data_IF_252287021822
#
_entry.id   IF_252287021822
#
_cell.length_a   1.000
_cell.length_b   1.000
_cell.length_c   1.000
_cell.angle_alpha   90.00
_cell.angle_beta   90.00
_cell.angle_gamma   90.00
#
_symmetry.space_group_name_H-M   'P 1'
#
loop_
_entity.id
_entity.type
_entity.pdbx_description
1 polymer ?
#
# COMPACT_ATOMS: atom_id res chain seq x y z
N UNK A 1 -49.96 70.97 33.85
CA UNK A 1 -48.07 70.91 34.08
C UNK A 1 -47.69 70.42 32.44
N UNK A 2 -46.68 71.37 32.36
CA UNK A 2 -46.19 71.82 30.34
C UNK A 2 -45.82 70.55 29.81
N UNK A 3 -46.37 70.27 28.79
CA UNK A 3 -45.98 69.20 27.72
C UNK A 3 -44.94 69.74 27.05
N UNK A 4 -43.45 70.65 27.15
CA UNK A 4 -42.65 71.03 26.45
C UNK A 4 -41.69 70.37 26.19
N UNK A 5 -41.82 68.81 27.11
CA UNK A 5 -40.39 67.59 27.17
C UNK A 5 -40.85 66.88 26.18
N UNK A 6 -41.87 67.00 25.31
CA UNK A 6 -42.12 65.63 25.55
C UNK A 6 -42.14 65.32 23.56
N UNK A 7 -41.28 66.32 23.16
CA UNK A 7 -40.54 66.10 21.53
C UNK A 7 -39.50 65.70 21.75
N UNK A 8 -38.81 66.02 22.62
CA UNK A 8 -36.74 65.99 22.62
C UNK A 8 -37.05 64.55 23.27
N UNK A 9 -37.94 64.10 23.94
CA UNK A 9 -38.22 62.51 24.67
C UNK A 9 -38.17 61.58 24.09
N UNK A 10 -39.38 61.87 22.77
CA UNK A 10 -39.60 60.97 21.45
C UNK A 10 -38.95 60.86 20.59
N UNK A 11 -37.76 61.95 20.41
CA UNK A 11 -36.61 61.90 19.27
C UNK A 11 -35.79 61.18 19.80
N UNK A 12 -35.23 61.36 20.93
CA UNK A 12 -34.39 60.54 21.72
C UNK A 12 -34.98 59.02 21.59
N UNK A 13 -36.18 58.83 21.91
CA UNK A 13 -36.41 57.32 21.57
C UNK A 13 -36.40 57.00 20.29
N UNK A 14 -36.87 57.69 19.61
CA UNK A 14 -36.70 57.55 17.84
C UNK A 14 -35.15 57.52 17.31
N UNK A 15 -34.10 57.90 17.91
CA UNK A 15 -32.98 57.81 17.92
C UNK A 15 -32.80 56.68 18.41
N UNK A 16 -32.79 56.29 19.57
CA UNK A 16 -32.39 54.86 20.31
C UNK A 16 -32.50 53.58 19.46
N UNK A 17 -34.18 53.90 19.08
CA UNK A 17 -34.74 52.65 18.27
C UNK A 17 -34.22 52.53 16.68
N UNK A 18 -33.86 53.30 16.37
CA UNK A 18 -33.09 53.26 15.06
C UNK A 18 -31.83 52.51 14.95
N UNK A 19 -31.10 53.18 16.15
CA UNK A 19 -29.47 53.01 16.48
C UNK A 19 -29.99 51.02 16.82
N UNK A 20 -30.78 50.92 17.51
CA UNK A 20 -31.16 49.62 17.89
C UNK A 20 -31.68 48.61 16.97
N UNK A 21 -32.72 48.93 15.93
CA UNK A 21 -33.08 48.58 14.65
C UNK A 21 -31.39 47.88 14.07
N UNK A 22 -30.92 49.21 13.87
CA UNK A 22 -29.54 48.74 12.75
C UNK A 22 -28.91 48.07 13.51
N UNK A 23 -28.61 48.12 14.59
CA UNK A 23 -28.13 47.36 15.28
C UNK A 23 -28.18 45.97 15.09
N UNK A 24 -29.31 45.05 14.78
CA UNK A 24 -29.87 43.88 15.24
C UNK A 24 -29.63 43.74 13.66
N UNK A 25 -29.81 44.57 13.08
CA UNK A 25 -29.88 44.16 11.55
C UNK A 25 -28.47 44.20 10.95
N UNK A 26 -27.03 44.90 11.72
CA UNK A 26 -26.15 43.91 11.24
C UNK A 26 -25.77 43.01 11.71
N UNK A 27 -26.35 42.66 13.32
CA UNK A 27 -26.19 41.52 13.56
C UNK A 27 -26.56 40.33 13.14
N UNK A 28 -27.67 40.34 12.45
CA UNK A 28 -28.00 39.36 11.95
C UNK A 28 -27.64 38.96 10.48
N UNK A 29 -27.16 40.36 9.57
CA UNK A 29 -26.04 40.13 8.11
C UNK A 29 -24.93 39.56 8.59
N UNK A 30 -24.10 39.76 9.76
CA UNK A 30 -23.21 39.38 9.89
C UNK A 30 -22.74 37.70 10.21
N UNK A 31 -23.95 37.25 10.65
CA UNK A 31 -24.43 36.14 11.83
C UNK A 31 -24.62 35.09 10.16
N UNK A 32 -25.75 35.82 9.26
CA UNK A 32 -26.25 34.97 7.92
C UNK A 32 -24.88 35.40 7.19
N UNK A 33 -23.81 35.42 6.57
CA UNK A 33 -22.29 35.90 6.23
C UNK A 33 -21.89 34.90 6.84
N UNK A 34 -21.57 34.55 8.55
CA UNK A 34 -21.00 33.54 8.91
C UNK A 34 -21.62 31.99 8.39
N UNK A 35 -22.65 31.88 9.09
CA UNK A 35 -23.52 30.45 7.95
C UNK A 35 -23.57 29.84 6.66
N UNK A 36 -23.59 31.69 5.82
CA UNK A 36 -23.79 30.94 4.32
C UNK A 36 -21.47 30.60 4.04
N UNK A 37 -21.13 31.21 4.95
CA UNK A 37 -19.46 31.00 4.51
C UNK A 37 -19.19 29.79 4.97
N UNK A 38 -19.57 29.14 6.14
CA UNK A 38 -19.53 27.99 7.03
C UNK A 38 -20.13 26.76 6.46
N UNK A 39 -21.43 27.06 5.51
CA UNK A 39 -22.16 25.93 4.84
C UNK A 39 -20.78 25.67 3.46
N UNK A 40 -20.85 26.60 2.48
CA UNK A 40 -19.53 26.65 1.99
C UNK A 40 -18.22 25.79 2.42
N UNK A 41 -17.75 26.04 3.29
CA UNK A 41 -16.32 25.63 3.68
C UNK A 41 -16.95 23.94 4.19
N UNK A 42 -17.81 23.64 4.89
CA UNK A 42 -17.97 22.55 4.89
C UNK A 42 -18.40 21.62 4.04
N UNK A 43 -19.21 22.24 2.85
CA UNK A 43 -19.48 21.28 1.52
C UNK A 43 -18.35 20.67 0.74
N UNK A 44 -16.89 21.73 0.72
CA UNK A 44 -15.62 21.97 0.31
C UNK A 44 -15.32 21.14 0.87
N UNK A 45 -14.83 20.71 2.37
CA UNK A 45 -14.30 19.61 3.07
C UNK A 45 -14.62 18.38 2.79
N UNK A 46 -16.06 18.05 2.84
CA UNK A 46 -16.90 17.08 2.47
C UNK A 46 -16.53 16.41 1.24
N UNK A 47 -16.55 17.27 0.07
CA UNK A 47 -16.45 16.94 -1.09
C UNK A 47 -14.61 16.06 -1.24
N UNK A 48 -13.85 17.16 -0.84
CA UNK A 48 -12.70 16.11 -0.46
C UNK A 48 -11.68 15.49 -0.06
N UNK A 49 -12.66 15.25 1.54
CA UNK A 49 -12.74 14.08 1.86
C UNK A 49 -13.75 12.77 1.46
N UNK A 50 -14.07 12.91 0.62
CA UNK A 50 -14.30 11.68 -0.07
C UNK A 50 -13.72 11.77 -1.18
N UNK A 51 -12.90 12.36 -1.54
CA UNK A 51 -11.91 12.02 -2.87
C UNK A 51 -10.61 11.40 -1.99
N UNK A 52 -10.40 11.97 -0.78
CA UNK A 52 -9.31 11.49 0.26
C UNK A 52 -9.77 9.71 0.69
N UNK A 53 -11.11 9.35 0.61
CA UNK A 53 -11.67 8.27 1.38
C UNK A 53 -11.43 7.58 0.22
N UNK A 54 -11.49 7.75 -1.00
CA UNK A 54 -11.32 6.93 -2.05
C UNK A 54 -9.86 6.60 -2.53
N UNK A 55 -9.13 7.17 -2.45
CA UNK A 55 -7.55 7.06 -2.28
C UNK A 55 -7.26 6.36 -1.53
N UNK A 56 -7.81 6.27 -0.09
CA UNK A 56 -6.91 5.70 0.84
C UNK A 56 -7.88 4.11 0.74
N UNK A 57 -9.17 3.98 0.68
CA UNK A 57 -9.41 2.61 0.36
C UNK A 57 -8.91 2.04 -0.98
N UNK A 58 -7.90 2.38 -2.08
CA UNK A 58 -7.77 2.13 -3.18
C UNK A 58 -6.22 1.48 -2.58
N UNK A 59 -5.46 2.43 -1.89
CA UNK A 59 -3.91 2.51 -1.40
C UNK A 59 -4.14 1.17 -0.32
N UNK A 60 -5.37 1.52 0.52
CA UNK A 60 -5.66 -0.68 1.51
C UNK A 60 -5.38 -1.53 0.84
N UNK A 61 -6.30 -1.58 -0.30
CA UNK A 61 -6.51 -3.04 -1.30
C UNK A 61 -4.92 -3.02 -1.61
N UNK A 62 -4.46 -2.26 -2.44
CA UNK A 62 -3.43 -2.26 -2.71
C UNK A 62 -2.08 -3.06 -1.94
N UNK A 63 -1.93 -1.89 -0.71
CA UNK A 63 -1.06 -3.36 0.30
C UNK A 63 -1.32 -4.50 0.28
N UNK A 64 -2.82 -4.98 0.74
CA UNK A 64 -3.24 -5.76 1.29
C UNK A 64 -2.68 -7.23 -0.08
N UNK A 65 -2.90 -6.71 -1.36
CA UNK A 65 -2.73 -7.20 -2.69
C UNK A 65 -1.34 -7.58 -2.36
N UNK A 66 -0.01 -6.71 -2.07
CA UNK A 66 1.38 -6.78 -1.64
C UNK A 66 1.30 -7.81 -1.07
N UNK A 67 0.63 -7.25 0.29
CA UNK A 67 1.08 -8.41 1.46
C UNK A 67 0.88 -9.69 1.41
N UNK A 68 -0.09 -9.95 0.39
CA UNK A 68 -0.45 -11.71 0.15
C UNK A 68 0.44 -11.98 -0.88
N UNK A 69 0.72 -11.43 -1.65
CA UNK A 69 1.94 -11.37 -2.68
C UNK A 69 3.06 -11.83 -2.06
N UNK A 70 3.81 -11.31 -1.32
CA UNK A 70 4.91 -11.31 -0.05
C UNK A 70 4.72 -12.65 0.72
N UNK A 71 3.49 -12.67 1.07
CA UNK A 71 3.20 -14.42 1.84
C UNK A 71 3.31 -15.46 1.03
N UNK A 72 2.55 -15.21 -0.33
CA UNK A 72 3.14 -16.62 -1.10
C UNK A 72 4.13 -16.46 -1.99
N UNK A 73 4.99 -15.59 -1.94
CA UNK A 73 6.41 -15.59 -2.15
C UNK A 73 7.29 -16.13 -1.63
N UNK A 74 7.01 -16.02 -0.02
CA UNK A 74 7.70 -16.64 1.29
C UNK A 74 7.37 -17.80 1.48
N UNK A 75 5.91 -18.42 0.47
CA UNK A 75 5.75 -19.80 1.10
C UNK A 75 6.59 -20.88 -0.19
N UNK A 76 6.38 -19.91 -1.67
CA UNK A 76 7.38 -20.62 -2.62
C UNK A 76 8.16 -21.49 -2.25
N UNK A 77 9.07 -22.36 -2.86
CA UNK A 77 9.65 -23.10 -2.82
C UNK A 77 10.41 -24.02 -1.28
N UNK A 78 9.38 -23.68 -0.09
CA UNK A 78 9.27 -23.81 1.23
C UNK A 78 8.81 -25.26 1.45
N UNK A 79 7.96 -25.87 0.79
CA UNK A 79 6.92 -27.27 1.13
C UNK A 79 7.28 -28.13 -0.05
N UNK A 80 7.81 -28.81 -0.33
CA UNK A 80 7.70 -30.55 -1.45
C UNK A 80 6.10 -30.27 -1.75
N UNK A 81 5.00 -30.41 -0.97
CA UNK A 81 3.79 -30.89 -0.79
C UNK A 81 3.06 -29.68 -1.79
N UNK A 82 3.75 -28.47 -2.12
CA UNK A 82 3.21 -27.07 -2.47
C UNK A 82 3.53 -26.98 -4.00
N UNK A 83 2.36 -27.28 -5.20
CA UNK A 83 2.86 -27.26 -6.61
C UNK A 83 3.30 -26.14 -7.28
N UNK A 84 4.40 -25.93 -7.20
CA UNK A 84 5.02 -24.65 -8.02
C UNK A 84 4.91 -23.72 -8.62
N UNK A 85 4.24 -24.58 -9.72
CA UNK A 85 3.81 -24.18 -11.25
C UNK A 85 2.53 -23.50 -10.81
N UNK A 86 1.76 -23.92 -9.74
CA UNK A 86 0.52 -23.15 -9.79
C UNK A 86 0.49 -21.96 -8.65
N UNK A 87 1.38 -22.15 -7.69
CA UNK A 87 1.59 -21.22 -7.24
C UNK A 87 2.10 -19.87 -8.00
N UNK A 88 3.13 -20.12 -8.77
CA UNK A 88 3.89 -18.86 -10.07
C UNK A 88 2.76 -18.32 -10.59
N UNK A 89 1.72 -19.17 -11.16
CA UNK A 89 0.63 -18.89 -11.88
C UNK A 89 -0.38 -17.86 -11.01
N UNK A 90 -0.68 -18.05 -9.97
CA UNK A 90 -1.18 -17.71 -8.28
C UNK A 90 -0.82 -16.52 -8.66
N UNK A 91 0.94 -16.02 -8.63
CA UNK A 91 1.67 -14.96 -8.38
C UNK A 91 1.91 -13.75 -9.47
N UNK A 92 2.05 -14.69 -10.40
CA UNK A 92 1.61 -13.49 -12.14
C UNK A 92 0.24 -12.85 -11.99
N UNK A 93 -0.33 -13.82 -11.88
CA UNK A 93 -2.18 -13.18 -12.04
C UNK A 93 -2.29 -12.31 -10.58
N UNK A 94 -1.83 -12.32 -9.34
CA UNK A 94 -2.21 -11.34 -8.66
C UNK A 94 -0.88 -10.12 -9.15
N UNK A 95 0.48 -10.11 -9.44
CA UNK A 95 1.37 -9.10 -9.84
C UNK A 95 0.33 -8.23 -11.49
N UNK A 96 -0.16 -9.06 -11.79
CA UNK A 96 -0.66 -8.09 -13.20
C UNK A 96 -2.04 -7.58 -12.86
N UNK A 97 -2.81 -7.72 -11.62
CA UNK A 97 -3.77 -7.47 -10.82
C UNK A 97 -3.11 -5.72 -10.33
N UNK A 98 -2.67 -6.27 -9.55
CA UNK A 98 -1.59 -4.60 -8.87
C UNK A 98 -1.21 -3.57 -10.03
N UNK A 99 -0.48 -4.16 -11.44
CA UNK A 99 -0.13 -3.53 -12.65
C UNK A 99 -1.09 -2.78 -12.75
N UNK A 100 -2.56 -3.19 -12.97
CA UNK A 100 -3.89 -3.31 -13.50
C UNK A 100 -4.39 -1.78 -12.75
N UNK A 101 -4.34 -1.94 -11.89
CA UNK A 101 -4.87 -1.08 -10.50
C UNK A 101 -3.61 0.38 -10.41
N UNK A 102 -2.70 0.16 -10.20
CA UNK A 102 -1.67 1.15 -10.50
C UNK A 102 -1.68 1.76 -11.41
N UNK A 103 -1.74 1.29 -13.24
CA UNK A 103 -2.40 2.27 -13.97
C UNK A 103 -3.26 2.80 -14.71
N UNK A 104 -4.46 2.54 -13.19
CA UNK A 104 -5.85 3.27 -13.57
C UNK A 104 -5.82 4.81 -12.59
N UNK A 105 -4.65 4.39 -11.65
CA UNK A 105 -4.60 5.80 -10.27
C UNK A 105 -3.24 6.81 -11.13
N UNK A 106 -3.42 8.23 -10.44
CA UNK A 106 -2.69 9.27 -10.57
C UNK A 106 -1.31 8.17 -9.84
N UNK A 107 -0.12 8.90 -10.55
CA UNK A 107 1.00 7.85 -10.61
C UNK A 107 1.83 8.46 -9.18
N UNK A 108 1.35 9.50 -8.93
CA UNK A 108 1.82 10.51 -7.72
C UNK A 108 1.85 9.18 -6.43
N UNK A 109 0.28 9.23 -6.49
CA UNK A 109 0.05 8.08 -5.08
C UNK A 109 0.22 6.68 -5.29
N UNK A 110 0.67 5.94 -6.53
CA UNK A 110 0.98 5.16 -7.01
C UNK A 110 2.41 4.84 -7.14
N UNK A 111 3.15 5.73 -7.05
CA UNK A 111 4.15 5.50 -7.56
C UNK A 111 5.59 4.24 -6.84
N UNK A 112 5.17 4.33 -5.43
CA UNK A 112 5.62 3.16 -4.87
C UNK A 112 5.45 1.60 -5.24
N UNK A 113 4.01 1.08 -5.37
CA UNK A 113 3.43 0.15 -5.66
C UNK A 113 3.85 -0.43 -6.88
N UNK A 114 3.81 0.48 -7.97
CA UNK A 114 4.36 0.16 -9.62
C UNK A 114 5.63 -0.32 -9.27
N UNK A 115 6.42 0.58 -8.52
CA UNK A 115 7.61 0.10 -8.84
C UNK A 115 8.22 -1.01 -8.25
N UNK A 116 7.30 -1.68 -6.85
CA UNK A 116 7.24 -2.55 -6.05
C UNK A 116 6.56 -4.00 -7.24
N UNK A 117 5.55 -3.35 -7.67
CA UNK A 117 5.17 -4.61 -8.78
C UNK A 117 6.29 -4.67 -10.01
N UNK A 118 6.56 -3.59 -10.20
CA UNK A 118 8.14 -3.96 -11.24
C UNK A 118 8.90 -5.10 -11.15
N UNK A 119 9.20 -4.44 -9.88
CA UNK A 119 10.63 -5.55 -9.20
C UNK A 119 10.34 -7.14 -8.57
N UNK A 120 9.25 -6.99 -9.02
CA UNK A 120 8.84 -8.57 -8.33
C UNK A 120 8.74 -9.59 -9.69
N UNK A 121 8.92 -9.46 -10.35
CA UNK A 121 9.57 -10.49 -11.29
C UNK A 121 11.44 -10.60 -11.11
N UNK A 122 11.92 -9.63 -10.90
CA UNK A 122 12.91 -9.86 -10.61
C UNK A 122 13.12 -10.55 -9.79
N UNK A 123 12.64 -10.09 -8.60
CA UNK A 123 12.82 -11.09 -7.04
C UNK A 123 12.38 -12.33 -7.38
N UNK A 124 11.17 -12.77 -8.34
CA UNK A 124 11.13 -14.15 -8.21
C UNK A 124 11.97 -14.96 -9.13
N UNK A 125 12.13 -14.36 -10.76
CA UNK A 125 13.54 -14.75 -11.27
C UNK A 125 14.78 -14.91 -10.34
N UNK A 126 14.97 -14.21 -9.88
CA UNK A 126 16.45 -14.13 -8.67
C UNK A 126 16.69 -15.20 -7.85
N UNK A 127 15.22 -15.67 -7.26
CA UNK A 127 14.82 -16.52 -5.84
C UNK A 127 15.10 -18.02 -7.06
N UNK A 128 14.14 -18.10 -8.02
CA UNK A 128 14.16 -19.49 -8.70
C UNK A 128 15.85 -19.56 -9.15
N UNK A 129 16.39 -18.38 -9.31
CA UNK A 129 18.17 -19.16 -9.64
C UNK A 129 18.61 -19.45 -9.37
N UNK A 130 18.49 -19.41 -7.80
CA UNK A 130 19.14 -19.24 -6.26
C UNK A 130 18.68 -20.80 -5.97
N UNK A 131 17.78 -20.88 -6.48
CA UNK A 131 17.30 -22.63 -6.12
C UNK A 131 17.68 -23.52 -6.63
N UNK A 132 18.10 -22.99 -8.25
CA UNK A 132 18.65 -24.30 -9.55
C UNK A 132 19.95 -24.08 -8.81
N UNK A 133 20.99 -23.23 -8.95
CA UNK A 133 22.00 -22.89 -8.11
C UNK A 133 22.50 -23.84 -6.99
N UNK A 134 21.51 -23.86 -5.66
CA UNK A 134 21.48 -24.67 -4.29
C UNK A 134 21.17 -26.24 -4.83
N UNK A 135 20.39 -26.37 -5.99
CA UNK A 135 20.18 -27.89 -6.35
C UNK A 135 21.36 -28.65 -6.42
N UNK A 136 21.72 -27.92 -7.79
CA UNK A 136 23.09 -28.28 -8.66
C UNK A 136 24.51 -28.15 -7.35
N UNK A 137 24.28 -27.28 -6.58
CA UNK A 137 25.44 -27.83 -5.73
C UNK A 137 25.53 -29.14 -4.71
N UNK A 138 24.25 -29.32 -4.33
CA UNK A 138 23.98 -30.31 -3.67
C UNK A 138 23.74 -31.96 -3.91
N UNK A 139 23.90 -32.06 -5.99
CA UNK A 139 24.04 -32.68 -6.76
C UNK A 139 25.55 -33.25 -6.85
N UNK A 140 26.40 -32.20 -6.87
CA UNK A 140 27.65 -31.82 -6.76
C UNK A 140 28.32 -32.73 -5.92
N UNK A 141 27.98 -32.14 -5.06
CA UNK A 141 28.41 -32.63 -3.42
C UNK A 141 28.29 -34.03 -2.99
N UNK A 142 26.80 -34.56 -3.46
CA UNK A 142 26.38 -36.00 -3.58
C UNK A 142 27.38 -37.05 -4.54
N UNK A 143 27.81 -36.82 -5.68
CA UNK A 143 28.63 -37.46 -6.90
C UNK A 143 29.73 -37.26 -6.09
N UNK A 144 30.34 -36.47 -5.75
CA UNK A 144 31.98 -35.74 -4.98
C UNK A 144 32.12 -36.82 -3.58
N UNK A 145 30.79 -37.32 -3.11
CA UNK A 145 31.01 -37.78 -1.62
C UNK A 145 31.18 -39.04 -2.34
N UNK A 146 30.10 -39.50 -3.29
CA UNK A 146 30.61 -41.25 -3.78
C UNK A 146 31.59 -41.44 -4.43
N UNK A 147 32.25 -40.57 -5.27
CA UNK A 147 33.53 -40.51 -5.95
C UNK A 147 34.47 -40.58 -4.68
N UNK A 148 34.68 -40.27 -3.51
CA UNK A 148 35.43 -40.56 -2.42
C UNK A 148 35.08 -41.52 -1.80
N UNK A 149 34.07 -41.85 -1.55
CA UNK A 149 33.57 -43.37 -0.82
C UNK A 149 34.16 -44.46 -2.06
N UNK A 150 34.00 -44.39 -3.49
CA UNK A 150 34.09 -45.36 -4.33
C UNK A 150 35.92 -45.65 -4.41
N UNK A 151 36.56 -44.61 -4.64
CA UNK A 151 37.98 -44.79 -4.18
C UNK A 151 38.73 -45.18 -2.91
N UNK A 152 38.01 -44.78 -2.19
CA UNK A 152 37.88 -45.47 -0.94
C UNK A 152 38.04 -46.95 -0.72
N UNK A 153 36.78 -47.54 -1.54
CA UNK A 153 36.57 -48.70 -1.54
C UNK A 153 37.56 -49.54 -2.32
N UNK A 154 37.56 -49.07 -3.39
CA UNK A 154 38.94 -49.22 -4.38
C UNK A 154 40.84 -49.74 -3.84
N UNK A 155 40.74 -48.47 -3.14
CA UNK A 155 42.16 -48.14 -2.50
C UNK A 155 41.67 -49.49 -1.49
N UNK A 156 41.28 -50.08 -0.83
CA UNK A 156 40.72 -51.14 0.19
C UNK A 156 41.42 -52.50 -0.30
N UNK A 157 40.36 -52.37 -1.68
CA UNK A 157 40.61 -53.83 -2.28
C UNK A 157 41.67 -53.82 -2.79
N UNK A 158 42.53 -52.63 -3.82
CA UNK A 158 43.69 -52.64 -3.92
C UNK A 158 44.80 -52.89 -3.06
N UNK A 159 44.81 -52.52 -1.49
CA UNK A 159 45.69 -53.22 -0.18
C UNK A 159 45.47 -54.87 -0.40
N UNK A 160 44.06 -55.06 -0.10
CA UNK A 160 43.75 -56.52 0.27
C UNK A 160 44.35 -57.52 -0.87
N UNK A 161 43.76 -57.34 -1.95
CA UNK A 161 43.94 -58.45 -3.09
C UNK A 161 45.30 -57.53 -3.80
N UNK A 162 46.36 -57.69 -3.38
CA UNK A 162 47.82 -57.53 -4.07
C UNK A 162 47.95 -58.21 -5.36
N UNK A 163 47.68 -57.06 -6.18
CA UNK A 163 47.96 -57.28 -7.89
C UNK A 163 49.10 -57.28 -8.52
N UNK A 164 49.50 -58.51 -8.39
CA UNK A 164 50.75 -57.76 -9.59
C UNK A 164 50.55 -57.12 -10.67
N UNK A 165 51.15 -55.71 -11.41
CA UNK A 165 51.28 -55.16 -12.44
C UNK A 165 51.68 -56.47 -13.58
N UNK A 166 51.33 -56.97 -14.53
CA UNK A 166 51.86 -57.06 -16.00
C UNK A 166 51.27 -57.04 -17.00
#
# INVERSE_FOLDING_TARGET
MKSKNNEDVRRGMLRFSLFLVATIFLGISVFFGFMKTASVEVSKILAKSKEYDKIQIQQVRLTESVDSIYHYMRLLNVDHQINNLLMHNYLSNMKLRVTRETSVMENKDVRFYSKLASQMGVFLETKDSIRIAKRDEELIRMDLARCISENRQITRRMAIGGLTYR
#
